data_IF_178635182049
#
_entry.id   IF_178635182049
#
_cell.length_a   1.000
_cell.length_b   1.000
_cell.length_c   1.000
_cell.angle_alpha   90.00
_cell.angle_beta   90.00
_cell.angle_gamma   90.00
#
_symmetry.space_group_name_H-M   'P 1'
#
loop_
_entity.id
_entity.type
_entity.pdbx_description
1 polymer ?
#
# COMPACT_ATOMS: atom_id res chain seq x y z
N UNK A 1 -13.54 -6.62 -13.17
CA UNK A 1 -13.76 -6.53 -11.80
C UNK A 1 -11.91 -5.48 -10.67
N UNK A 2 -12.14 -4.34 -10.59
CA UNK A 2 -11.67 -3.61 -9.67
C UNK A 2 -11.66 -4.47 -8.40
N UNK A 3 -10.45 -4.99 -8.24
CA UNK A 3 -10.00 -5.73 -6.94
C UNK A 3 -9.16 -4.84 -6.39
N UNK A 4 -8.39 -3.98 -6.50
CA UNK A 4 -7.27 -2.96 -5.53
C UNK A 4 -7.67 -1.98 -6.12
N UNK A 5 -7.68 -0.15 -4.89
CA UNK A 5 -7.49 0.71 -5.49
C UNK A 5 -6.58 1.57 -4.17
N UNK A 6 -5.72 2.19 -5.09
CA UNK A 6 -5.17 3.09 -4.15
C UNK A 6 -4.59 4.32 -4.95
N UNK A 7 -3.87 5.82 -3.94
CA UNK A 7 -4.08 6.79 -4.81
C UNK A 7 -3.06 7.39 -4.20
N UNK A 8 -2.84 8.71 -4.01
CA UNK A 8 -1.45 9.75 -3.92
C UNK A 8 -1.00 9.51 -2.40
N UNK A 9 -0.07 9.62 -1.71
CA UNK A 9 0.42 10.18 -1.15
C UNK A 9 1.06 11.91 -0.91
N UNK A 10 0.82 12.55 -0.28
CA UNK A 10 1.55 14.07 0.45
C UNK A 10 2.86 13.93 1.44
N UNK A 11 3.62 13.91 0.40
CA UNK A 11 4.73 13.87 1.53
C UNK A 11 5.24 15.00 1.95
N UNK A 12 5.21 15.16 3.19
CA UNK A 12 5.36 16.71 3.94
C UNK A 12 7.01 16.70 4.68
N UNK A 13 7.54 17.09 3.86
CA UNK A 13 8.97 17.62 4.54
C UNK A 13 9.27 19.13 5.31
N UNK A 14 9.67 19.63 6.01
CA UNK A 14 10.02 20.57 6.75
C UNK A 14 10.56 21.61 5.60
N UNK A 15 10.26 21.76 4.71
CA UNK A 15 10.83 22.46 3.54
C UNK A 15 10.21 22.33 2.24
N UNK A 16 9.39 21.20 2.16
CA UNK A 16 8.86 21.12 0.80
C UNK A 16 7.29 19.82 1.25
N UNK A 17 6.41 20.33 -0.06
CA UNK A 17 4.98 19.16 0.01
C UNK A 17 5.16 19.12 -1.47
N UNK A 18 5.13 17.53 -1.54
CA UNK A 18 5.52 16.87 -2.52
C UNK A 18 4.06 15.67 -2.53
N UNK A 19 3.31 15.67 -3.80
CA UNK A 19 2.55 14.60 -4.25
C UNK A 19 2.91 13.63 -4.95
N UNK A 20 2.95 12.02 -4.56
CA UNK A 20 4.11 10.66 -4.84
C UNK A 20 2.71 9.93 -5.20
N UNK A 21 2.99 9.87 -6.33
CA UNK A 21 2.05 8.19 -6.84
C UNK A 21 3.27 7.51 -7.16
N UNK A 22 2.11 6.43 -6.70
CA UNK A 22 3.01 5.22 -6.35
C UNK A 22 2.78 3.89 -7.56
N UNK A 23 1.96 4.97 -8.50
CA UNK A 23 0.84 3.98 -9.84
C UNK A 23 2.72 3.34 -10.46
N UNK A 24 2.35 2.06 -11.78
CA UNK A 24 3.20 2.31 -12.48
C UNK A 24 2.54 1.02 -13.56
N UNK A 25 3.04 0.86 -14.50
CA UNK A 25 2.82 -0.25 -15.65
C UNK A 25 3.91 -1.31 -15.24
N UNK A 26 3.46 -2.56 -15.27
CA UNK A 26 4.17 -3.67 -14.79
C UNK A 26 4.19 -5.03 -16.37
N UNK A 27 5.26 -5.21 -16.85
CA UNK A 27 5.43 -6.38 -17.25
C UNK A 27 7.15 -7.01 -17.37
N UNK A 28 6.74 -7.89 -17.83
CA UNK A 28 7.90 -8.96 -18.30
C UNK A 28 8.07 -8.98 -19.83
N UNK A 29 9.24 -8.57 -20.02
CA UNK A 29 9.52 -8.71 -21.97
C UNK A 29 11.07 -9.36 -21.93
N UNK A 30 11.23 -10.48 -22.32
CA UNK A 30 12.19 -11.43 -22.28
C UNK A 30 13.08 -11.12 -21.20
N UNK A 31 13.92 -11.35 -20.82
CA UNK A 31 14.67 -11.47 -19.16
C UNK A 31 14.80 -10.15 -18.31
N UNK A 32 13.55 -9.49 -18.92
CA UNK A 32 13.50 -8.36 -18.14
C UNK A 32 12.32 -7.49 -17.37
N UNK A 33 12.41 -7.86 -15.90
CA UNK A 33 11.00 -7.01 -15.37
C UNK A 33 10.86 -4.93 -15.82
N UNK A 34 9.98 -4.57 -16.23
CA UNK A 34 9.82 -3.02 -16.47
C UNK A 34 8.49 -2.86 -15.61
N UNK A 35 9.17 -1.47 -14.46
CA UNK A 35 8.54 -1.21 -13.98
C UNK A 35 8.80 0.33 -14.40
N UNK A 36 7.26 0.72 -14.76
CA UNK A 36 7.30 1.96 -15.91
C UNK A 36 6.31 2.75 -15.84
N UNK A 37 6.55 4.39 -15.27
CA UNK A 37 5.14 5.31 -15.36
C UNK A 37 3.84 5.35 -15.80
N UNK A 38 2.83 5.89 -15.54
CA UNK A 38 2.03 5.81 -16.17
C UNK A 38 2.04 7.55 -16.72
N UNK A 39 2.66 7.53 -18.48
CA UNK A 39 2.09 8.63 -18.71
C UNK A 39 1.18 9.60 -19.04
N UNK A 40 0.20 8.87 -19.92
CA UNK A 40 -0.79 9.20 -20.78
C UNK A 40 -1.77 8.27 -19.98
N UNK A 41 -2.43 8.68 -18.57
CA UNK A 41 -3.25 7.70 -17.64
C UNK A 41 -4.82 7.42 -18.72
N UNK A 42 -5.60 6.80 -18.96
CA UNK A 42 -6.87 6.46 -19.40
C UNK A 42 -8.01 6.65 -18.47
N UNK A 43 -7.99 7.63 -18.15
CA UNK A 43 -9.09 8.37 -17.03
C UNK A 43 -10.45 7.69 -17.35
N UNK A 44 -11.26 7.26 -16.09
CA UNK A 44 -12.14 6.74 -16.13
C UNK A 44 -13.26 7.57 -14.59
N UNK A 45 -14.35 8.00 -14.57
CA UNK A 45 -15.21 8.04 -13.82
C UNK A 45 -16.42 7.10 -12.99
N UNK A 46 -16.37 7.34 -11.74
CA UNK A 46 -17.71 6.71 -11.19
C UNK A 46 -18.41 8.35 -10.16
N UNK A 47 -18.93 8.39 -10.36
CA UNK A 47 -19.65 9.70 -10.13
C UNK A 47 -18.91 10.93 -10.09
N UNK A 48 -18.30 11.15 -9.65
CA UNK A 48 -17.56 12.50 -9.16
C UNK A 48 -16.35 12.02 -9.02
N UNK A 49 -15.25 10.69 -8.26
CA UNK A 49 -14.27 10.30 -8.27
C UNK A 49 -13.61 9.38 -9.69
N UNK A 50 -12.69 10.16 -10.46
CA UNK A 50 -11.74 9.78 -11.50
C UNK A 50 -10.95 9.14 -10.42
N UNK A 51 -10.46 8.00 -11.98
CA UNK A 51 -9.58 6.79 -11.52
C UNK A 51 -8.84 6.24 -13.20
N UNK A 52 -8.22 5.57 -13.29
CA UNK A 52 -7.34 4.88 -14.13
C UNK A 52 -6.82 3.69 -14.06
N UNK A 53 -6.48 2.60 -15.00
CA UNK A 53 -5.98 1.22 -14.63
C UNK A 53 -4.63 1.31 -14.72
N UNK A 54 -4.09 1.30 -13.53
CA UNK A 54 -2.83 0.93 -13.43
C UNK A 54 -2.84 -0.79 -13.09
N UNK A 55 -1.38 -1.27 -13.30
CA UNK A 55 -0.60 -3.04 -12.51
C UNK A 55 0.32 -2.97 -11.29
N UNK A 56 0.30 -1.69 -10.42
CA UNK A 56 0.92 -1.95 -9.18
C UNK A 56 0.65 -0.53 -8.37
N UNK A 57 0.43 -0.44 -7.24
CA UNK A 57 0.11 0.53 -6.43
C UNK A 57 1.28 0.20 -5.14
N UNK A 58 2.37 1.62 -4.73
CA UNK A 58 2.85 0.77 -3.56
C UNK A 58 2.08 1.76 -2.13
N UNK A 59 2.83 1.14 -1.23
CA UNK A 59 2.30 1.68 -0.05
C UNK A 59 0.77 1.80 0.62
N UNK A 60 0.10 1.99 0.15
CA UNK A 60 -1.42 2.35 0.81
C UNK A 60 -2.54 1.94 -0.62
N UNK A 61 -3.34 0.69 -0.37
CA UNK A 61 -4.03 0.37 -0.85
C UNK A 61 -5.06 -0.35 -0.21
N UNK A 62 -6.31 -0.14 -0.64
CA UNK A 62 -7.81 -0.88 -0.26
C UNK A 62 -7.65 -1.90 -1.39
N UNK A 63 -7.77 -3.11 -1.28
CA UNK A 63 -7.96 -4.74 -1.62
C UNK A 63 -9.16 -5.44 -1.35
N UNK A 64 -10.12 -6.36 -2.18
CA UNK A 64 -10.82 -7.44 -1.70
C UNK A 64 -10.07 -8.29 -1.12
N UNK A 65 -10.88 -8.83 0.06
CA UNK A 65 -10.42 -10.23 0.84
C UNK A 65 -10.56 -11.13 -0.20
N UNK A 66 -11.15 -11.19 -0.84
CA UNK A 66 -11.15 -12.64 -2.41
C UNK A 66 -10.24 -13.12 -3.23
N UNK A 67 -9.31 -11.78 -3.33
CA UNK A 67 -7.84 -11.95 -4.18
C UNK A 67 -7.02 -12.73 -3.17
N UNK A 68 -6.84 -12.94 -1.47
CA UNK A 68 -6.22 -13.38 -0.95
C UNK A 68 -6.55 -15.59 -1.12
N UNK A 69 -7.34 -15.39 -1.88
CA UNK A 69 -7.93 -16.95 -2.32
C UNK A 69 -6.69 -17.17 -3.44
N UNK A 70 -6.56 -16.40 -4.65
CA UNK A 70 -5.56 -16.47 -5.40
C UNK A 70 -4.33 -16.13 -5.34
N UNK A 71 -4.12 -15.47 -4.77
CA UNK A 71 -2.18 -15.06 -4.46
C UNK A 71 -2.03 -14.43 -3.15
N UNK A 72 -0.76 -14.51 -2.75
CA UNK A 72 -0.25 -14.42 -1.02
C UNK A 72 0.88 -13.73 -1.59
N UNK A 73 1.47 -12.83 -0.55
CA UNK A 73 2.48 -12.37 -0.60
C UNK A 73 4.18 -13.40 -0.67
N UNK A 74 5.10 -13.50 -1.27
CA UNK A 74 6.19 -14.48 -1.25
C UNK A 74 6.73 -13.82 0.29
N UNK A 75 6.79 -14.95 1.33
CA UNK A 75 7.60 -14.83 2.48
C UNK A 75 9.37 -14.80 2.36
N UNK A 76 9.81 -14.87 1.26
CA UNK A 76 11.26 -15.31 0.98
C UNK A 76 11.42 -13.84 0.60
N UNK A 77 10.52 -12.89 0.45
CA UNK A 77 11.05 -11.38 0.78
C UNK A 77 11.04 -10.65 2.09
N UNK A 78 11.97 -10.89 2.84
CA UNK A 78 12.27 -9.38 3.82
C UNK A 78 12.07 -7.77 3.97
N UNK A 79 12.15 -7.57 2.94
CA UNK A 79 11.71 -6.05 2.87
C UNK A 79 11.32 -6.11 1.13
N UNK A 80 12.11 -5.94 0.49
CA UNK A 80 11.83 -5.33 -1.18
C UNK A 80 12.36 -6.74 -1.90
N UNK A 81 11.78 -7.08 -2.99
CA UNK A 81 10.69 -6.71 -3.98
C UNK A 81 9.16 -7.08 -4.22
N UNK A 82 8.76 -7.41 -2.98
CA UNK A 82 7.01 -8.04 -2.54
C UNK A 82 6.30 -7.24 -2.88
N UNK A 83 6.56 -6.11 -3.51
CA UNK A 83 5.25 -5.40 -3.97
C UNK A 83 5.35 -5.46 -5.21
N UNK A 84 6.37 -5.70 -6.41
CA UNK A 84 6.91 -5.81 -7.39
C UNK A 84 6.08 -7.77 -7.92
N UNK A 85 6.43 -8.51 -6.71
CA UNK A 85 6.40 -9.74 -7.01
C UNK A 85 4.76 -10.04 -7.33
N UNK A 86 4.19 -9.27 -6.15
CA UNK A 86 2.57 -9.56 -5.75
C UNK A 86 1.68 -8.82 -6.77
N UNK A 87 2.07 -7.68 -7.70
CA UNK A 87 1.54 -7.36 -8.33
C UNK A 87 1.69 -7.92 -9.41
N UNK A 88 2.46 -8.43 -9.69
CA UNK A 88 2.89 -9.53 -11.18
C UNK A 88 2.36 -11.11 -10.69
N UNK A 89 2.16 -11.09 -9.54
CA UNK A 89 1.39 -12.60 -9.43
C UNK A 89 -0.14 -12.06 -9.62
N UNK A 90 -0.89 -10.96 -9.39
CA UNK A 90 -2.06 -10.49 -9.70
C UNK A 90 -2.27 -10.89 -10.50
N UNK A 91 -1.38 -9.90 -11.63
CA UNK A 91 -1.72 -9.72 -12.91
C UNK A 91 -1.41 -11.15 -13.67
N UNK A 92 -0.91 -11.65 -14.20
CA UNK A 92 -0.58 -13.03 -14.41
C UNK A 92 -1.73 -14.29 -13.93
N UNK A 93 -2.52 -14.35 -12.73
CA UNK A 93 -2.86 -15.51 -12.41
C UNK A 93 -4.11 -14.98 -11.97
N UNK A 94 -4.76 -13.90 -11.99
CA UNK A 94 -6.10 -13.16 -11.69
C UNK A 94 -7.02 -12.08 -12.79
N UNK A 95 -8.09 -12.16 -13.03
CA UNK A 95 -8.51 -10.91 -13.36
C UNK A 95 -8.94 -9.64 -12.89
N UNK A 96 -8.17 -9.62 -11.56
CA UNK A 96 -8.37 -8.49 -10.54
C UNK A 96 -7.65 -7.31 -11.40
N UNK A 97 -8.09 -6.06 -11.47
CA UNK A 97 -8.08 -4.96 -11.81
C UNK A 97 -7.62 -3.90 -10.79
N UNK A 98 -6.36 -2.83 -10.92
CA UNK A 98 -6.02 -1.96 -10.13
C UNK A 98 -5.91 -0.83 -10.85
N UNK A 99 -6.73 0.06 -9.75
CA UNK A 99 -7.26 1.38 -10.23
C UNK A 99 -6.53 2.15 -9.15
N UNK A 100 -6.01 3.57 -9.91
CA UNK A 100 -5.45 4.19 -9.09
C UNK A 100 -6.43 5.42 -9.30
N UNK A 101 -6.32 6.14 -7.81
CA UNK A 101 -7.25 7.43 -8.18
C UNK A 101 -6.62 8.71 -7.68
N UNK A 102 -6.57 9.93 -8.08
CA UNK A 102 -5.86 11.22 -7.70
C UNK A 102 -6.39 11.99 -6.30
N UNK A 103 -7.88 11.27 -6.27
CA UNK A 103 -8.54 11.89 -5.09
C UNK A 103 -8.49 11.62 -3.40
N UNK A 104 -7.34 10.91 -3.42
CA UNK A 104 -6.43 10.28 -2.33
C UNK A 104 -5.45 11.33 -1.77
N UNK A 105 -5.41 11.73 -0.31
CA UNK A 105 -4.65 13.00 0.20
C UNK A 105 -3.96 12.11 1.32
N UNK A 106 -3.51 10.93 1.74
CA UNK A 106 -3.34 11.20 2.92
C UNK A 106 -1.78 11.24 2.96
N UNK A 107 -0.74 11.56 4.12
CA UNK A 107 0.41 11.95 4.16
C UNK A 107 1.30 10.53 4.69
N UNK A 108 2.63 10.86 3.85
CA UNK A 108 3.85 10.41 4.31
C UNK A 108 4.40 11.12 5.34
N UNK A 109 4.54 10.52 6.73
CA UNK A 109 5.47 11.21 7.83
C UNK A 109 6.57 10.40 7.49
N UNK A 110 7.85 11.25 6.98
CA UNK A 110 8.92 10.53 6.76
C UNK A 110 9.90 10.97 7.87
N UNK A 111 10.23 10.07 8.80
CA UNK A 111 11.24 10.33 9.89
C UNK A 111 12.53 9.65 9.50
N UNK A 112 13.49 10.85 10.17
CA UNK A 112 14.88 10.14 10.02
C UNK A 112 15.42 8.91 10.93
N UNK A 113 15.57 8.02 10.08
CA UNK A 113 16.00 6.98 10.89
C UNK A 113 17.28 7.01 11.44
N UNK A 114 17.73 6.83 12.62
CA UNK A 114 18.96 6.93 13.58
C UNK A 114 19.21 5.14 14.20
N UNK A 115 18.49 4.37 13.54
CA UNK A 115 18.88 3.41 14.13
C UNK A 115 19.38 2.66 13.18
N UNK A 116 20.70 2.48 12.93
CA UNK A 116 21.43 1.59 12.33
C UNK A 116 21.20 -0.09 11.51
N UNK A 117 20.71 -0.55 12.72
CA UNK A 117 20.56 -1.78 12.87
C UNK A 117 18.92 -1.63 12.12
N UNK A 118 18.18 -1.34 12.19
CA UNK A 118 16.71 -0.65 11.48
C UNK A 118 17.22 -0.09 9.77
N UNK A 119 17.69 0.52 9.46
CA UNK A 119 18.82 0.64 8.28
C UNK A 119 18.96 0.14 7.42
N UNK A 120 20.38 -0.94 8.43
CA UNK A 120 20.42 -2.45 7.66
C UNK A 120 19.05 -3.03 6.87
N UNK A 121 18.56 -3.40 8.01
CA UNK A 121 17.52 -4.90 7.57
C UNK A 121 16.42 -3.88 6.84
N UNK A 122 15.90 -2.54 6.58
CA UNK A 122 14.88 -1.76 5.26
C UNK A 122 16.15 -1.83 4.03
N UNK A 123 17.33 -1.70 3.61
CA UNK A 123 17.96 -1.18 3.04
C UNK A 123 18.61 -2.77 1.93
N UNK A 124 17.99 -4.19 2.58
CA UNK A 124 18.22 -5.60 1.96
C UNK A 124 17.97 -5.07 0.70
N UNK A 125 18.93 -5.55 -0.30
CA UNK A 125 18.40 -5.77 -1.53
C UNK A 125 18.53 -7.23 -1.76
N UNK A 126 19.10 -8.28 -1.44
CA UNK A 126 19.16 -9.71 -1.41
C UNK A 126 17.69 -10.27 -2.04
N UNK A 127 16.58 -10.01 -1.78
CA UNK A 127 15.39 -10.07 -2.58
C UNK A 127 15.36 -10.07 -4.05
N UNK A 128 16.02 -9.20 -5.00
CA UNK A 128 15.58 -8.89 -6.19
C UNK A 128 16.41 -10.11 -7.22
N UNK A 129 17.30 -10.85 -6.23
CA UNK A 129 17.76 -11.81 -6.66
C UNK A 129 16.98 -12.97 -6.36
N UNK A 130 16.38 -13.22 -5.74
CA UNK A 130 15.30 -14.36 -5.61
C UNK A 130 14.11 -13.82 -6.36
N UNK A 131 13.46 -12.50 -6.92
CA UNK A 131 12.82 -12.13 -7.46
C UNK A 131 13.36 -12.55 -8.92
N UNK A 132 14.64 -12.64 -9.65
CA UNK A 132 14.97 -12.56 -10.46
C UNK A 132 15.21 -14.12 -11.26
N UNK A 133 15.41 -15.36 -10.07
CA UNK A 133 15.38 -16.13 -10.53
C UNK A 133 14.03 -16.97 -10.84
N UNK A 134 12.95 -16.26 -9.54
CA UNK A 134 11.48 -16.74 -9.43
C UNK A 134 11.08 -16.82 -10.79
N UNK A 135 11.21 -15.66 -11.59
CA UNK A 135 10.54 -14.84 -12.93
C UNK A 135 11.67 -15.07 -13.83
N UNK A 136 12.53 -16.08 -13.86
CA UNK A 136 13.38 -16.22 -15.07
C UNK A 136 13.97 -14.70 -15.99
N UNK A 137 14.06 -13.56 -14.84
CA UNK A 137 15.31 -12.11 -15.85
C UNK A 137 16.09 -12.15 -15.13
N UNK A 138 17.24 -11.57 -15.86
CA UNK A 138 18.42 -10.97 -15.35
C UNK A 138 18.32 -9.35 -15.02
N UNK A 139 17.48 -8.84 -15.44
CA UNK A 139 17.28 -7.43 -15.66
C UNK A 139 15.82 -6.84 -14.59
N UNK A 140 16.25 -5.63 -14.05
CA UNK A 140 14.63 -4.84 -12.90
C UNK A 140 14.80 -3.15 -14.23
N UNK A 141 13.95 -2.81 -14.59
CA UNK A 141 14.21 -1.75 -15.15
C UNK A 141 13.14 -0.49 -14.72
N UNK A 142 13.52 0.23 -14.07
CA UNK A 142 12.75 1.08 -13.24
C UNK A 142 12.86 2.52 -13.41
N UNK A 143 11.74 3.02 -14.51
CA UNK A 143 11.57 5.04 -15.35
C UNK A 143 11.91 5.47 -14.22
N UNK A 144 11.50 5.93 -13.15
CA UNK A 144 11.75 6.69 -12.08
C UNK A 144 12.84 7.09 -11.71
N UNK A 145 14.02 5.95 -11.73
CA UNK A 145 15.17 6.62 -11.81
C UNK A 145 15.96 6.39 -12.82
N UNK A 146 15.45 5.88 -13.75
CA UNK A 146 16.13 5.35 -14.74
C UNK A 146 17.59 4.70 -14.84
N UNK A 147 17.29 3.29 -14.00
CA UNK A 147 18.48 2.26 -13.22
C UNK A 147 18.14 0.93 -13.92
N UNK A 148 19.01 0.47 -14.44
CA UNK A 148 19.61 -0.77 -15.17
C UNK A 148 20.18 -1.74 -14.06
N UNK A 149 19.64 -2.69 -13.99
CA UNK A 149 20.40 -3.68 -12.98
C UNK A 149 19.30 -4.56 -11.74
N UNK A 150 19.74 -5.73 -11.38
CA UNK A 150 19.62 -6.72 -10.25
C UNK A 150 20.66 -5.98 -8.78
N UNK A 151 21.62 -6.04 -9.34
CA UNK A 151 22.99 -5.97 -8.26
C UNK A 151 22.63 -4.10 -7.36
N UNK A 152 21.77 -2.90 -8.54
CA UNK A 152 21.42 -1.75 -7.48
C UNK A 152 20.10 -1.26 -7.73
N UNK A 153 19.22 -2.10 -7.36
CA UNK A 153 17.79 -1.33 -7.30
C UNK A 153 17.87 -0.17 -5.99
N UNK A 154 18.96 0.34 -5.36
CA UNK A 154 18.47 1.48 -4.00
C UNK A 154 18.32 2.99 -4.92
N UNK A 155 16.84 2.91 -5.90
CA UNK A 155 16.11 3.76 -6.16
C UNK A 155 14.68 3.82 -5.46
N UNK A 156 14.56 3.01 -5.01
CA UNK A 156 12.92 3.28 -4.78
C UNK A 156 12.60 3.59 -3.36
N UNK A 157 13.66 4.65 -2.82
CA UNK A 157 13.18 5.80 -1.93
C UNK A 157 13.28 7.55 -2.64
N UNK A 158 13.41 7.46 -3.49
CA UNK A 158 13.89 9.26 -4.37
C UNK A 158 13.29 9.69 -5.53
N UNK A 159 12.54 10.25 -5.11
CA UNK A 159 12.03 11.56 -6.22
C UNK A 159 10.60 11.21 -7.10
N UNK A 160 9.91 11.46 -6.87
CA UNK A 160 9.33 11.81 -7.77
C UNK A 160 8.81 13.31 -8.43
N UNK A 161 8.76 13.55 -9.44
CA UNK A 161 8.23 14.98 -10.33
C UNK A 161 6.78 14.42 -11.36
N UNK A 162 5.83 14.81 -10.69
CA UNK A 162 4.13 15.49 -11.70
C UNK A 162 3.52 16.11 -11.12
N UNK A 163 2.72 17.36 -11.68
CA UNK A 163 1.68 17.59 -11.28
C UNK A 163 0.49 17.20 -12.30
N UNK A 164 -0.56 17.04 -11.28
CA UNK A 164 -1.90 16.84 -12.10
C UNK A 164 -2.63 18.06 -11.93
N UNK A 165 -3.32 18.13 -13.09
CA UNK A 165 -4.36 19.75 -12.76
C UNK A 165 -5.02 19.07 -11.59
N UNK A 166 -5.40 20.54 -11.02
CA UNK A 166 -6.38 20.28 -9.72
C UNK A 166 -7.72 20.60 -11.04
N UNK A 167 -8.65 19.54 -10.53
CA UNK A 167 -10.24 19.47 -10.75
C UNK A 167 -10.89 19.10 -9.86
N UNK A 168 -11.54 20.15 -8.55
CA UNK A 168 -12.86 19.92 -8.28
C UNK A 168 -13.84 21.67 -8.31
N UNK A 169 -15.08 21.21 -8.98
CA UNK A 169 -15.88 21.79 -7.91
C UNK A 169 -16.72 20.51 -7.72
N UNK A 170 -17.01 21.06 -6.39
CA UNK A 170 -18.10 20.53 -5.02
C UNK A 170 -18.97 20.46 -5.57
N UNK A 171 -19.97 19.56 -5.83
CA UNK A 171 -21.00 19.46 -5.45
C UNK A 171 -21.59 18.01 -4.44
N UNK A 172 -21.98 18.50 -3.39
CA UNK A 172 -22.65 17.66 -1.37
C UNK A 172 -23.57 16.64 -2.66
N UNK A 173 -23.34 15.51 -2.89
CA UNK A 173 -24.50 14.48 -3.05
C UNK A 173 -24.31 13.01 -2.24
N UNK A 174 -25.24 12.95 -0.99
CA UNK A 174 -25.47 11.89 0.09
C UNK A 174 -25.70 11.06 -0.61
N UNK A 175 -24.18 9.72 -0.85
CA UNK A 175 -24.86 8.51 -1.02
C UNK A 175 -25.39 7.97 -0.26
N UNK A 176 -26.22 6.99 0.40
CA UNK A 176 -26.32 6.29 1.38
C UNK A 176 -24.99 4.68 1.29
N UNK A 177 -24.27 5.02 1.91
CA UNK A 177 -23.24 4.16 1.82
C UNK A 177 -23.39 2.96 2.80
N UNK A 178 -23.23 1.34 1.95
CA UNK A 178 -23.43 0.23 2.93
C UNK A 178 -22.23 0.29 3.88
N UNK A 179 -22.57 0.65 5.44
CA UNK A 179 -21.65 0.71 6.10
C UNK A 179 -21.01 -1.04 6.75
N UNK A 180 -20.31 -1.40 5.34
CA UNK A 180 -19.31 -2.63 5.23
C UNK A 180 -17.70 -2.57 6.72
N UNK A 181 -17.55 -3.26 7.64
CA UNK A 181 -16.60 -3.02 8.58
C UNK A 181 -15.55 -3.29 7.53
N UNK A 182 -14.01 -2.74 7.63
CA UNK A 182 -13.08 -2.43 6.99
C UNK A 182 -12.05 -3.39 7.81
N UNK A 183 -11.02 -3.74 7.38
CA UNK A 183 -10.07 -4.27 7.79
C UNK A 183 -9.05 -3.65 7.51
N UNK A 184 -7.97 -2.85 8.85
CA UNK A 184 -7.11 -2.71 8.42
C UNK A 184 -5.72 -3.51 8.63
N UNK A 185 -4.95 -3.18 7.65
CA UNK A 185 -3.85 -3.84 8.63
C UNK A 185 -2.95 -3.83 7.72
N UNK A 186 -1.77 -3.56 9.05
CA UNK A 186 -1.07 -2.40 9.64
C UNK A 186 0.97 -3.92 9.91
N UNK A 187 1.57 -3.50 8.90
CA UNK A 187 3.36 -4.37 9.51
C UNK A 187 4.00 -3.17 10.20
N UNK A 188 4.37 -3.83 11.09
CA UNK A 188 5.40 -2.99 11.83
C UNK A 188 6.62 -3.61 12.30
N UNK A 189 7.81 -2.39 11.89
CA UNK A 189 9.13 -2.75 12.41
C UNK A 189 10.16 -1.81 13.01
N UNK A 190 10.17 -1.95 14.08
CA UNK A 190 11.05 -0.60 14.95
C UNK A 190 10.42 0.88 14.55
N UNK A 191 9.35 1.02 14.40
CA UNK A 191 9.07 2.28 14.11
C UNK A 191 7.76 2.83 14.94
N UNK A 192 8.05 2.34 15.87
CA UNK A 192 6.86 2.74 17.04
C UNK A 192 6.20 4.02 17.16
N UNK A 193 7.04 5.32 17.28
CA UNK A 193 6.20 6.42 17.06
C UNK A 193 5.48 6.90 15.96
N UNK A 194 6.16 6.12 14.81
CA UNK A 194 4.97 6.61 13.44
C UNK A 194 3.76 5.30 13.52
N UNK A 195 4.06 4.28 13.90
CA UNK A 195 2.82 3.09 14.18
C UNK A 195 1.53 4.22 15.03
N UNK A 196 2.24 4.38 16.04
CA UNK A 196 1.60 5.12 17.00
C UNK A 196 0.81 6.78 16.71
N UNK A 197 1.03 7.49 15.74
CA UNK A 197 0.84 8.57 14.87
C UNK A 197 0.10 7.78 13.97
N UNK A 198 0.11 6.95 12.98
CA UNK A 198 -0.82 6.37 12.07
C UNK A 198 -2.07 6.12 13.29
N UNK A 199 -2.05 5.21 14.37
CA UNK A 199 -2.91 4.52 14.68
C UNK A 199 -4.30 5.58 14.99
N UNK A 200 -3.59 7.25 15.93
CA UNK A 200 -3.97 8.25 15.98
C UNK A 200 -5.37 8.84 14.86
N UNK A 201 -4.28 8.66 13.74
CA UNK A 201 -4.55 9.54 12.61
C UNK A 201 -6.01 8.59 12.18
N UNK A 202 -5.92 7.15 12.02
CA UNK A 202 -6.63 5.93 11.92
C UNK A 202 -8.11 6.49 12.77
N UNK A 203 -8.31 6.48 14.11
CA UNK A 203 -8.92 6.87 15.12
C UNK A 203 -9.89 8.51 14.80
N UNK A 204 -8.99 9.48 14.51
CA UNK A 204 -9.52 10.42 13.77
C UNK A 204 -10.54 10.61 12.80
N UNK A 205 -9.69 10.64 11.52
CA UNK A 205 -9.97 10.59 10.41
C UNK A 205 -10.71 8.99 9.55
N UNK A 206 -10.96 7.79 10.05
CA UNK A 206 -11.56 6.58 9.40
C UNK A 206 -12.80 6.61 9.43
N UNK A 207 -13.61 6.68 7.78
CA UNK A 207 -15.18 7.28 7.83
C UNK A 207 -15.82 5.93 8.21
N UNK A 208 -15.69 4.64 8.48
CA UNK A 208 -16.04 3.61 8.71
C UNK A 208 -16.01 2.52 9.69
N UNK A 209 -17.20 1.71 10.16
CA UNK A 209 -16.60 0.56 11.27
C UNK A 209 -15.09 -0.18 10.70
N UNK A 210 -13.98 -0.35 11.48
CA UNK A 210 -12.84 -0.97 11.19
C UNK A 210 -12.67 -2.48 12.13
N UNK A 211 -12.05 -2.52 12.07
CA UNK A 211 -10.27 -3.68 12.88
C UNK A 211 -9.78 -3.49 12.43
N UNK A 212 -8.42 -2.95 13.42
CA UNK A 212 -7.11 -2.46 12.92
C UNK A 212 -6.51 -4.38 13.50
N UNK A 213 -5.60 -4.47 12.39
CA UNK A 213 -4.74 -6.30 12.41
C UNK A 213 -3.06 -5.46 12.18
N UNK A 214 -2.45 -5.55 13.53
CA UNK A 214 -1.36 -4.60 13.51
C UNK A 214 -0.40 -5.82 13.44
N UNK A 215 0.57 -6.76 12.78
CA UNK A 215 1.75 -7.65 12.50
C UNK A 215 3.10 -6.51 12.73
N UNK A 216 3.75 -6.98 14.28
CA UNK A 216 4.95 -6.76 14.51
C UNK A 216 6.33 -7.54 14.76
N UNK A 217 7.21 -7.32 14.39
CA UNK A 217 8.10 -8.43 14.07
C UNK A 217 9.32 -7.48 14.81
N UNK A 218 8.85 -6.41 15.33
CA UNK A 218 9.86 -6.02 16.64
C UNK A 218 10.29 -6.57 17.80
N UNK A 219 11.39 -6.02 18.74
CA UNK A 219 11.16 -5.72 20.20
C UNK A 219 10.25 -5.01 20.87
N UNK A 220 9.27 -5.23 21.86
CA UNK A 220 8.56 -4.59 22.17
C UNK A 220 8.65 -3.69 23.18
N UNK A 221 8.33 -2.71 23.31
CA UNK A 221 8.58 -1.88 24.58
C UNK A 221 7.14 -1.48 25.56
N UNK A 222 7.71 -1.68 27.11
CA UNK A 222 6.45 -1.01 27.89
C UNK A 222 4.99 -0.60 27.13
N UNK A 223 5.44 0.91 26.67
CA UNK A 223 4.49 1.33 26.25
C UNK A 223 3.46 1.35 25.52
N UNK A 224 4.32 0.28 24.00
CA UNK A 224 3.79 -0.20 23.15
C UNK A 224 3.29 -1.70 23.22
N UNK A 225 3.31 -2.70 24.49
CA UNK A 225 2.43 -3.25 24.81
C UNK A 225 1.46 -2.92 25.74
N UNK A 226 1.39 -1.96 26.03
CA UNK A 226 0.32 -0.86 27.22
C UNK A 226 -0.31 -0.43 26.11
N UNK A 227 -0.02 0.31 25.14
CA UNK A 227 -1.21 0.62 23.58
C UNK A 227 -1.39 -0.88 23.44
N UNK A 228 -1.28 -1.92 22.93
CA UNK A 228 -1.69 -3.05 22.22
C UNK A 228 -2.90 -3.57 23.51
N UNK A 229 -2.39 -3.88 24.40
CA UNK A 229 -3.37 -4.62 25.42
C UNK A 229 -4.62 -3.30 25.66
N UNK A 230 -4.73 -1.95 25.22
CA UNK A 230 -5.65 -1.20 25.00
C UNK A 230 -6.13 -1.47 24.03
N UNK A 231 -6.00 -1.69 22.81
CA UNK A 231 -6.25 -2.14 21.71
C UNK A 231 -7.15 -3.25 21.23
N UNK A 232 -6.61 -4.17 21.94
CA UNK A 232 -7.35 -5.58 22.14
C UNK A 232 -8.41 -5.58 23.15
N UNK A 233 -8.37 -4.49 24.32
CA UNK A 233 -9.58 -4.69 24.67
C UNK A 233 -10.53 -3.93 23.95
N UNK A 234 -10.57 -3.13 22.91
CA UNK A 234 -11.28 -2.16 22.12
C UNK A 234 -11.12 -3.40 20.88
N UNK A 235 -11.08 -4.46 20.55
CA UNK A 235 -11.31 -5.73 19.93
C UNK A 235 -10.61 -5.74 18.69
N UNK A 236 -9.41 -4.90 18.43
CA UNK A 236 -8.21 -4.92 17.34
C UNK A 236 -7.68 -6.67 17.54
N UNK A 237 -6.50 -6.43 16.48
CA UNK A 237 -5.93 -8.04 16.84
C UNK A 237 -4.89 -7.38 16.55
N UNK A 238 -3.65 -7.78 17.63
CA UNK A 238 -2.32 -7.24 17.60
C UNK A 238 -1.79 -8.90 17.36
N UNK A 239 -0.84 -9.18 16.27
CA UNK A 239 0.20 -10.07 15.61
C UNK A 239 1.86 -10.34 16.27
N UNK A 240 1.87 -10.70 17.08
CA UNK A 240 3.19 -10.38 17.97
C UNK A 240 3.88 -11.42 16.75
N UNK A 241 5.37 -11.20 16.78
CA UNK A 241 6.07 -11.74 15.37
C UNK A 241 7.57 -11.91 16.09
N UNK A 242 7.96 -13.18 15.34
CA UNK A 242 9.87 -12.87 16.13
C UNK A 242 10.41 -12.12 14.76
N UNK A 243 11.06 -11.40 15.96
CA UNK A 243 12.07 -10.60 15.62
C UNK A 243 12.59 -10.39 14.01
N UNK A 244 12.44 -9.42 12.97
CA UNK A 244 12.79 -9.01 11.56
C UNK A 244 11.99 -10.35 11.03
N UNK A 245 11.06 -10.93 10.90
CA UNK A 245 10.17 -11.96 10.53
C UNK A 245 9.71 -11.27 9.02
N UNK A 246 9.92 -10.29 8.82
CA UNK A 246 9.88 -9.36 7.21
C UNK A 246 8.09 -8.98 6.98
N UNK A 247 8.72 -8.57 5.94
CA UNK A 247 7.71 -7.59 5.72
C UNK A 247 6.29 -8.72 4.91
N UNK A 248 6.65 -9.18 3.66
CA UNK A 248 5.73 -10.35 3.31
C UNK A 248 5.26 -11.34 4.75
N UNK A 249 5.68 -12.06 5.02
CA UNK A 249 5.30 -12.84 6.28
C UNK A 249 4.22 -12.05 7.23
N UNK A 250 4.28 -10.94 7.55
CA UNK A 250 3.46 -9.78 8.41
C UNK A 250 2.33 -9.68 7.48
N UNK A 251 1.96 -9.24 6.28
CA UNK A 251 1.12 -9.06 5.97
C UNK A 251 0.15 -10.40 5.82
N UNK A 252 1.19 -11.45 5.12
CA UNK A 252 0.29 -13.07 5.55
C UNK A 252 -0.09 -13.38 6.59
N UNK A 253 0.34 -12.94 7.45
CA UNK A 253 -0.12 -13.24 8.57
C UNK A 253 -1.81 -12.76 9.31
N UNK A 254 -1.52 -10.75 8.80
CA UNK A 254 -2.57 -10.60 9.31
C UNK A 254 -3.65 -10.80 8.14
N UNK A 255 -4.08 -11.41 7.18
CA UNK A 255 -4.75 -11.92 5.96
C UNK A 255 -5.41 -13.14 6.35
N UNK A 256 -4.57 -13.70 7.06
CA UNK A 256 -4.92 -15.31 7.53
C UNK A 256 -5.97 -15.00 8.60
N UNK A 257 -6.33 -13.50 9.11
CA UNK A 257 -6.77 -13.07 10.48
C UNK A 257 -7.94 -12.20 9.76
N UNK A 258 -7.77 -11.72 8.85
CA UNK A 258 -8.96 -11.03 8.60
C UNK A 258 -10.18 -11.54 7.98
N UNK A 259 -11.36 -11.30 7.96
CA UNK A 259 -12.67 -11.37 7.78
C UNK A 259 -13.44 -10.91 7.34
N UNK A 260 -13.19 -9.56 7.31
CA UNK A 260 -13.85 -8.32 6.18
C UNK A 260 -13.36 -8.75 4.88
N UNK A 261 -14.54 -8.23 3.98
CA UNK A 261 -14.86 -8.01 2.73
C UNK A 261 -13.54 -6.88 1.62
N UNK A 262 -13.02 -6.03 3.03
CA UNK A 262 -12.24 -5.18 2.07
C UNK A 262 -11.05 -5.29 2.83
N UNK A 263 -9.90 -5.24 2.88
CA UNK A 263 -8.65 -4.62 4.11
C UNK A 263 -7.89 -3.46 2.86
N UNK A 264 -7.85 -2.66 3.94
CA UNK A 264 -6.84 -1.50 3.19
C UNK A 264 -5.45 -1.86 4.29
N UNK A 265 -4.16 -2.25 2.95
CA UNK A 265 -3.08 -2.31 3.49
C UNK A 265 -2.26 -0.98 3.62
N UNK A 266 -1.88 -0.73 4.62
CA UNK A 266 -1.25 0.25 4.65
C UNK A 266 0.02 0.30 5.59
N UNK A 267 1.24 1.06 5.50
CA UNK A 267 2.16 1.12 5.93
C UNK A 267 2.48 2.09 7.27
N UNK A 268 2.95 1.76 8.40
CA UNK A 268 3.24 2.45 10.00
C UNK A 268 3.71 3.96 9.49
N UNK A 269 3.72 4.49 8.59
CA UNK A 269 4.27 5.66 8.15
C UNK A 269 3.10 6.50 7.68
N UNK A 270 2.11 5.67 7.23
CA UNK A 270 1.32 6.70 6.42
C UNK A 270 0.02 7.61 7.21
N UNK A 271 -0.57 8.60 7.26
CA UNK A 271 -1.53 9.58 8.09
C UNK A 271 -2.89 9.83 7.27
N UNK A 272 -3.58 9.56 7.70
CA UNK A 272 -4.85 9.71 7.33
C UNK A 272 -5.14 11.53 7.37
N UNK A 273 -5.56 12.44 6.85
CA UNK A 273 -6.13 13.83 7.06
C UNK A 273 -7.31 14.11 6.78
N UNK A 274 -7.96 13.16 6.07
CA UNK A 274 -9.56 13.60 5.90
C UNK A 274 -10.25 12.23 5.69
N UNK A 275 -11.92 12.19 5.63
CA UNK A 275 -12.35 11.35 5.66
C UNK A 275 -13.12 10.66 4.70
N UNK A 276 -12.88 11.62 3.31
CA UNK A 276 -13.16 11.34 1.85
C UNK A 276 -12.32 10.16 1.25
N UNK A 277 -10.68 9.98 1.14
CA UNK A 277 -9.66 9.70 0.76
C UNK A 277 -10.02 7.79 0.54
N UNK A 278 -10.56 7.34 2.20
CA UNK A 278 -11.11 5.77 2.11
C UNK A 278 -12.43 5.75 1.49
N UNK A 279 -13.14 6.26 1.33
CA UNK A 279 -14.68 6.36 0.43
C UNK A 279 -14.76 6.66 -0.57
N UNK A 280 -13.55 7.49 -1.15
CA UNK A 280 -13.64 7.22 -2.86
C UNK A 280 -13.04 6.40 -3.25
N UNK A 281 -11.72 5.80 -2.46
CA UNK A 281 -11.44 4.28 -3.05
C UNK A 281 -12.14 3.17 -2.99
N UNK A 282 -13.44 3.19 -1.67
CA UNK A 282 -14.07 1.83 -1.70
C UNK A 282 -15.43 2.33 -2.58
N UNK A 283 -15.43 3.52 -3.15
CA UNK A 283 -16.49 3.67 -4.12
C UNK A 283 -15.82 2.99 -5.32
N UNK A 284 -14.33 3.38 -5.56
CA UNK A 284 -14.09 2.88 -7.04
C UNK A 284 -14.39 1.21 -6.87
N UNK A 285 -14.04 0.51 -5.78
CA UNK A 285 -14.00 -0.78 -5.52
C UNK A 285 -15.19 -1.08 -5.91
N UNK A 286 -16.38 -0.85 -4.67
CA UNK A 286 -17.60 -1.15 -5.13
C UNK A 286 -18.91 -1.08 -6.82
N UNK A 287 -17.80 -0.23 -6.86
CA UNK A 287 -18.15 0.08 -9.23
C UNK A 287 -18.13 -1.14 -9.79
N UNK A 288 -19.19 -1.77 -9.95
CA UNK A 288 -19.60 -2.71 -11.06
C UNK A 288 -18.91 -2.39 -12.41
N UNK A 289 -17.97 -2.98 -12.83
CA UNK A 289 -17.87 -2.59 -14.52
C UNK A 289 -18.33 -2.54 -15.60
N UNK A 290 -20.01 -3.63 -15.20
CA UNK A 290 -21.25 -3.32 -15.64
C UNK A 290 -22.38 -2.48 -15.77
N UNK A 291 -22.00 -1.32 -16.28
CA UNK A 291 -22.88 -0.74 -17.25
C UNK A 291 -22.10 -0.72 -18.22
N UNK A 292 -22.84 -1.24 -19.26
CA UNK A 292 -22.26 -1.19 -20.99
C UNK A 292 -22.35 0.15 -21.53
N UNK A 293 -21.89 1.02 -22.19
CA UNK A 293 -21.97 1.81 -23.65
C UNK A 293 -20.79 0.93 -24.06
#
# INVERSE_FOLDING_TARGET
QVGIVGGFLKKVNKYDTREQGYEATLRIDNDTIYLEKVEEPQWKKFGNVGYFYCDIISNVFLMRRKIWNQIKWDEQYKTTPEHTDFFLLLKKNTDWKVAFTDSVRMEHHTQEYKDHEYIIKRMRTDGYKLLAQKWGVKYYWNSWNKQWGIDNPMGLYTYAKQRYPEQTEENKLTIKVRESKVAIGIKTFMREENLFKTIDSIEKYFPYPYKLYIADDSEISEEKECCYQQLENQGHMIIRLPFNSGLSHGRNMIIKRVKEAYVLIMDDDILLNDFESIDRMKRILDSKDDIGL
#
